data_IF_154878085672
#
_entry.id   IF_154878085672
#
_cell.length_a   1.000
_cell.length_b   1.000
_cell.length_c   1.000
_cell.angle_alpha   90.00
_cell.angle_beta   90.00
_cell.angle_gamma   90.00
#
_symmetry.space_group_name_H-M   'P 1'
#
loop_
_entity.id
_entity.type
_entity.pdbx_description
1 polymer ?
#
# COMPACT_ATOMS: atom_id res chain seq x y z
N UNK A 1 -24.98 -16.32 19.73
CA UNK A 1 -24.41 -15.08 19.47
C UNK A 1 -23.25 -15.01 18.36
N UNK A 2 -23.16 -13.99 17.63
CA UNK A 2 -22.39 -13.46 16.78
C UNK A 2 -20.93 -13.15 17.59
N UNK A 3 -19.56 -13.99 17.63
CA UNK A 3 -18.48 -13.10 18.40
C UNK A 3 -18.16 -12.02 18.26
N UNK A 4 -17.89 -10.84 19.26
CA UNK A 4 -17.72 -9.75 19.26
C UNK A 4 -16.30 -9.66 18.12
N UNK A 5 -16.24 -8.16 17.32
CA UNK A 5 -14.50 -8.46 17.65
C UNK A 5 -13.53 -8.78 18.42
N UNK A 6 -12.66 -8.79 18.02
CA UNK A 6 -10.94 -8.79 18.64
C UNK A 6 -10.34 -7.65 18.38
N UNK A 7 -10.51 -6.61 19.45
CA UNK A 7 -9.85 -5.51 19.01
C UNK A 7 -8.09 -5.61 18.24
N UNK A 8 -7.36 -6.59 19.52
CA UNK A 8 -6.15 -6.90 19.16
C UNK A 8 -5.67 -7.75 17.66
N UNK A 9 -6.54 -8.35 17.38
CA UNK A 9 -5.87 -8.59 16.07
C UNK A 9 -6.89 -8.15 14.88
N UNK A 10 -7.94 -7.02 15.17
CA UNK A 10 -8.18 -6.01 14.23
C UNK A 10 -6.91 -4.98 14.04
N UNK A 11 -6.73 -4.35 15.23
CA UNK A 11 -5.64 -3.75 15.13
C UNK A 11 -4.35 -3.82 14.37
N UNK A 12 -3.69 -5.69 14.67
CA UNK A 12 -2.78 -6.32 14.00
C UNK A 12 -3.39 -6.27 12.57
N UNK A 13 -4.63 -6.50 12.35
CA UNK A 13 -4.70 -6.73 10.61
C UNK A 13 -4.33 -5.50 9.57
N UNK A 14 -4.55 -3.78 11.34
CA UNK A 14 -4.49 -2.80 10.32
C UNK A 14 -3.11 -2.25 9.97
N UNK A 15 -2.50 -2.55 11.10
CA UNK A 15 -1.12 -2.43 10.46
C UNK A 15 -0.41 -3.41 9.42
N UNK A 16 -0.63 -5.06 9.23
CA UNK A 16 -0.38 -5.51 7.89
C UNK A 16 -0.57 -4.67 7.01
N UNK A 17 -1.89 -4.33 6.83
CA UNK A 17 -2.66 -3.60 5.21
C UNK A 17 -1.88 -2.27 5.31
N UNK A 18 -1.55 -1.42 6.54
CA UNK A 18 -0.61 -0.35 6.09
C UNK A 18 0.74 -1.04 5.54
N UNK A 19 1.50 -1.98 5.85
CA UNK A 19 2.79 -2.26 5.78
C UNK A 19 3.02 -3.13 3.85
N UNK A 20 1.61 -3.23 4.12
CA UNK A 20 1.53 -3.91 2.66
C UNK A 20 1.87 -3.05 1.36
N UNK A 21 1.39 -1.94 1.83
CA UNK A 21 1.25 -0.29 0.84
C UNK A 21 1.93 -0.11 1.31
N UNK A 22 3.33 0.17 2.07
CA UNK A 22 4.73 0.96 1.93
C UNK A 22 5.10 -0.43 1.25
N UNK A 23 5.16 -1.49 1.28
CA UNK A 23 6.13 -3.12 0.53
C UNK A 23 6.14 -2.54 -1.01
N UNK A 24 4.66 -2.48 -1.47
CA UNK A 24 4.29 -2.13 -2.58
C UNK A 24 4.90 -1.22 -3.21
N UNK A 25 5.23 0.00 -2.66
CA UNK A 25 5.71 1.51 -3.06
C UNK A 25 7.11 1.15 -3.46
N UNK A 26 7.93 0.25 -2.14
CA UNK A 26 9.37 -0.10 -2.38
C UNK A 26 9.87 -1.06 -3.30
N UNK A 27 8.61 -1.64 -3.75
CA UNK A 27 9.16 -2.85 -4.53
C UNK A 27 8.67 -2.03 -6.00
N UNK A 28 8.24 -1.30 -6.07
CA UNK A 28 7.83 0.08 -7.32
C UNK A 28 9.01 0.87 -7.61
N UNK A 29 9.63 1.15 -6.40
CA UNK A 29 10.91 2.55 -6.29
C UNK A 29 12.19 1.44 -6.85
N UNK A 30 11.93 0.14 -5.94
CA UNK A 30 13.34 -0.39 -6.63
C UNK A 30 13.41 -0.89 -8.32
N UNK A 31 12.38 -1.32 -8.84
CA UNK A 31 12.04 -1.72 -10.13
C UNK A 31 11.73 -0.57 -11.21
N UNK A 32 11.75 0.59 -10.71
CA UNK A 32 11.44 1.71 -11.69
C UNK A 32 13.14 2.04 -11.42
N UNK A 33 14.17 2.17 -10.74
CA UNK A 33 15.59 2.41 -10.56
C UNK A 33 15.91 1.30 -11.87
N UNK A 34 15.35 0.38 -11.81
CA UNK A 34 15.95 -0.78 -13.23
C UNK A 34 15.91 -0.14 -14.77
N UNK A 35 14.27 -0.06 -14.49
CA UNK A 35 13.61 0.61 -15.19
C UNK A 35 14.58 1.89 -16.13
N UNK A 36 14.77 2.56 -15.49
CA UNK A 36 15.20 3.60 -16.09
C UNK A 36 16.88 3.90 -16.06
N UNK A 37 18.05 2.56 -15.39
CA UNK A 37 19.17 2.06 -15.74
C UNK A 37 19.27 1.40 -16.56
N UNK A 38 18.74 0.64 -17.50
CA UNK A 38 18.68 0.00 -18.46
C UNK A 38 19.76 0.68 -19.31
N UNK A 39 20.95 0.17 -19.68
CA UNK A 39 21.62 0.65 -20.92
C UNK A 39 20.52 0.10 -22.06
N UNK A 40 19.48 0.94 -22.36
CA UNK A 40 18.61 0.98 -23.88
C UNK A 40 18.27 2.63 -24.01
N UNK A 41 18.35 2.92 -25.18
CA UNK A 41 18.35 4.10 -25.50
C UNK A 41 17.24 4.50 -26.81
N UNK A 42 17.12 6.05 -27.33
CA UNK A 42 15.71 5.57 -28.32
C UNK A 42 14.64 6.29 -28.07
N UNK A 43 13.40 6.72 -28.83
CA UNK A 43 12.44 6.96 -28.54
C UNK A 43 11.50 6.32 -28.19
N UNK A 44 11.51 4.91 -28.24
CA UNK A 44 11.04 3.39 -28.01
C UNK A 44 11.39 3.67 -26.13
N UNK A 45 12.54 3.87 -26.04
CA UNK A 45 13.23 3.89 -24.41
C UNK A 45 12.02 4.66 -23.77
N UNK A 46 11.94 5.60 -24.48
CA UNK A 46 11.82 6.92 -23.89
C UNK A 46 9.92 7.02 -23.45
N UNK A 47 9.07 6.26 -24.57
CA UNK A 47 7.95 5.89 -24.27
C UNK A 47 7.81 5.07 -23.73
N UNK A 48 8.88 4.02 -23.54
CA UNK A 48 8.35 2.85 -22.36
C UNK A 48 8.54 3.31 -21.03
N UNK A 49 9.43 4.01 -20.96
CA UNK A 49 9.71 4.49 -19.33
C UNK A 49 9.12 5.54 -19.13
N UNK A 50 8.27 6.35 -19.92
CA UNK A 50 7.40 7.68 -19.46
C UNK A 50 6.14 5.98 -18.99
N UNK A 51 5.67 5.61 -20.06
CA UNK A 51 4.20 4.36 -19.87
C UNK A 51 4.27 3.74 -18.46
N UNK A 52 5.71 3.33 -18.32
CA UNK A 52 5.83 2.80 -17.14
C UNK A 52 5.53 3.59 -16.26
N UNK A 53 5.90 4.76 -15.94
CA UNK A 53 6.58 5.18 -14.51
C UNK A 53 4.99 6.10 -14.23
N UNK A 54 4.23 6.36 -15.51
CA UNK A 54 2.66 6.92 -15.23
C UNK A 54 1.82 5.98 -14.83
N UNK A 55 1.68 4.79 -15.61
CA UNK A 55 1.01 3.89 -15.17
C UNK A 55 0.92 3.02 -14.24
N UNK A 56 2.60 2.51 -13.85
CA UNK A 56 2.51 1.57 -12.59
C UNK A 56 2.51 2.58 -11.10
N UNK A 57 3.09 4.08 -11.36
CA UNK A 57 3.43 5.02 -10.27
C UNK A 57 1.93 5.31 -9.63
N UNK A 58 1.08 6.07 -10.65
CA UNK A 58 0.02 6.20 -10.23
C UNK A 58 -1.03 4.80 -9.56
N UNK A 59 -0.69 3.70 -9.75
CA UNK A 59 -1.44 2.52 -9.31
C UNK A 59 -1.32 2.06 -7.61
N UNK A 60 0.50 2.12 -7.83
CA UNK A 60 0.73 1.82 -6.48
C UNK A 60 0.67 3.00 -5.58
N UNK A 61 0.57 4.26 -6.09
CA UNK A 61 0.23 5.66 -5.10
C UNK A 61 -1.23 5.51 -4.34
N UNK A 62 -2.00 4.87 -5.59
CA UNK A 62 -3.11 4.52 -5.39
C UNK A 62 -3.36 3.46 -3.95
N UNK A 63 -2.79 2.29 -4.50
CA UNK A 63 -2.82 1.19 -3.39
C UNK A 63 -2.19 1.78 -2.05
N UNK A 64 -1.12 2.39 -1.99
CA UNK A 64 -0.81 2.69 -0.72
C UNK A 64 -1.35 3.58 0.22
N UNK A 65 -1.83 5.13 -0.53
CA UNK A 65 -2.97 5.48 0.04
C UNK A 65 -4.74 4.36 0.70
N UNK A 66 -4.78 3.89 0.10
CA UNK A 66 -5.87 2.69 0.66
C UNK A 66 -5.54 1.66 1.56
N UNK A 67 -4.31 1.33 1.65
CA UNK A 67 -3.86 0.66 2.18
C UNK A 67 -3.58 1.62 3.84
N UNK A 68 -3.33 2.80 3.33
CA UNK A 68 -3.29 3.75 4.82
C UNK A 68 -4.79 3.81 5.20
N UNK A 69 -5.89 4.42 4.60
CA UNK A 69 -6.76 4.38 4.64
C UNK A 69 -7.77 3.08 5.56
N UNK A 70 -7.54 1.95 4.89
CA UNK A 70 -8.09 0.99 5.60
C UNK A 70 -7.24 0.37 6.91
N UNK A 71 -6.25 0.86 7.01
CA UNK A 71 -4.81 0.53 8.45
C UNK A 71 -5.59 1.43 9.29
N UNK A 72 -5.83 2.58 8.86
CA UNK A 72 -6.21 3.47 10.15
C UNK A 72 -8.14 3.49 10.53
N UNK A 73 -8.77 2.66 9.98
CA UNK A 73 -9.96 2.59 9.83
C UNK A 73 -10.15 1.32 10.64
N UNK A 74 -9.17 0.35 10.70
CA UNK A 74 -9.06 -0.76 11.26
C UNK A 74 -8.61 -0.36 12.80
N UNK A 75 -7.51 0.55 13.56
CA UNK A 75 -7.48 1.19 14.13
C UNK A 75 -8.18 1.26 14.86
N UNK A 76 -9.24 2.48 14.43
CA UNK A 76 -10.09 3.36 15.35
C UNK A 76 -11.43 2.20 15.51
N UNK A 77 -11.73 1.17 14.95
CA UNK A 77 -12.49 0.20 15.25
C UNK A 77 -12.31 -0.56 16.23
N UNK A 78 -10.84 -0.83 16.29
CA UNK A 78 -10.74 -1.47 17.23
C UNK A 78 -10.29 -1.07 18.49
N UNK A 79 -9.83 0.28 18.59
CA UNK A 79 -10.10 1.24 19.99
C UNK A 79 -11.52 1.65 20.23
N UNK A 80 -12.52 1.47 19.31
CA UNK A 80 -14.01 1.79 19.53
C UNK A 80 -14.30 0.57 20.47
N UNK A 81 -13.83 -0.72 20.15
CA UNK A 81 -14.63 -2.01 20.63
C UNK A 81 -14.05 -1.88 22.16
N UNK A 82 -12.54 -1.55 22.35
CA UNK A 82 -11.92 -1.80 23.21
C UNK A 82 -12.62 -0.82 24.90
N UNK A 83 -13.09 0.30 24.04
CA UNK A 83 -14.26 1.48 24.69
C UNK A 83 -15.23 0.94 25.24
N UNK A 84 -15.94 0.28 23.81
CA UNK A 84 -17.49 -0.54 24.32
C UNK A 84 -17.37 -1.86 25.26
N UNK A 85 -16.06 -2.62 25.38
CA UNK A 85 -16.22 -3.77 26.30
C UNK A 85 -15.49 -3.17 27.18
N UNK A 86 -14.62 -2.30 27.78
CA UNK A 86 -14.65 -1.64 29.32
C UNK A 86 -15.91 -1.48 29.98
#
# INVERSE_FOLDING_TARGET
>A
MKKGMNPELVAQMGQQITQAGEDAMAAYTEVAGRVEGLDWTGEDRDRYVSDFSSTVQNLVQQLQTQCAEFGERARTNADQQRTASS
#
